data_IF_764427457272
#
_entry.id   IF_764427457272
#
_cell.length_a   1.000
_cell.length_b   1.000
_cell.length_c   1.000
_cell.angle_alpha   90.00
_cell.angle_beta   90.00
_cell.angle_gamma   90.00
#
_symmetry.space_group_name_H-M   'P 1'
#
loop_
_entity.id
_entity.type
_entity.pdbx_description
1 polymer ?
#
# COMPACT_ATOMS: atom_id res chain seq x y z
N UNK A 1 -27.98 -13.02 -72.01
CA UNK A 1 -27.45 -14.03 -71.58
C UNK A 1 -26.10 -13.90 -70.27
N UNK A 2 -25.95 -13.95 -69.03
CA UNK A 2 -25.28 -13.51 -67.97
C UNK A 2 -23.55 -13.27 -68.35
N UNK A 3 -22.99 -12.81 -67.93
CA UNK A 3 -21.45 -12.91 -66.91
C UNK A 3 -21.20 -11.79 -66.07
N UNK A 4 -21.72 -11.42 -64.84
CA UNK A 4 -21.23 -10.47 -64.03
C UNK A 4 -20.25 -11.34 -63.10
N UNK A 5 -19.22 -11.07 -63.12
CA UNK A 5 -18.07 -11.06 -62.35
C UNK A 5 -18.17 -11.20 -60.91
N UNK A 6 -17.94 -11.83 -60.03
CA UNK A 6 -17.62 -11.61 -58.45
C UNK A 6 -16.56 -11.02 -58.07
N UNK A 7 -16.97 -9.93 -57.16
CA UNK A 7 -15.66 -9.24 -56.81
C UNK A 7 -15.33 -9.74 -55.59
N UNK A 8 -14.76 -10.64 -55.36
CA UNK A 8 -14.65 -10.98 -53.52
C UNK A 8 -13.54 -10.12 -53.05
N UNK A 9 -13.97 -8.86 -51.93
CA UNK A 9 -13.75 -8.10 -50.79
C UNK A 9 -13.16 -9.12 -49.84
N UNK A 10 -11.48 -9.35 -49.62
CA UNK A 10 -10.76 -9.62 -48.62
C UNK A 10 -11.09 -8.73 -47.22
N UNK A 11 -11.75 -9.23 -46.40
CA UNK A 11 -11.64 -8.54 -44.83
C UNK A 11 -10.25 -8.68 -44.66
N UNK A 12 -9.24 -7.78 -44.29
CA UNK A 12 -8.29 -8.03 -43.41
C UNK A 12 -9.01 -7.67 -42.58
N UNK A 13 -8.71 -8.64 -41.67
CA UNK A 13 -9.20 -8.89 -39.87
C UNK A 13 -7.70 -8.36 -39.34
N UNK A 14 -7.61 -7.02 -38.52
CA UNK A 14 -5.78 -6.54 -38.48
C UNK A 14 -6.57 -7.16 -36.87
N UNK A 15 -5.78 -8.40 -36.42
CA UNK A 15 -5.55 -8.75 -35.38
C UNK A 15 -4.40 -7.59 -34.85
N UNK A 16 -5.25 -6.72 -33.61
CA UNK A 16 -4.75 -5.99 -33.12
C UNK A 16 -4.11 -6.84 -32.27
N UNK A 17 -2.27 -6.48 -31.99
CA UNK A 17 -1.95 -6.93 -30.80
C UNK A 17 -2.10 -6.10 -29.23
N UNK A 18 -1.66 -7.49 -28.13
CA UNK A 18 -2.76 -6.74 -27.29
C UNK A 18 -1.86 -5.54 -27.04
N UNK A 19 -2.24 -4.58 -27.14
CA UNK A 19 -1.65 -3.21 -26.41
C UNK A 19 -0.58 -3.88 -25.18
N UNK A 20 0.11 -3.33 -24.76
CA UNK A 20 1.04 -3.66 -23.79
C UNK A 20 0.22 -3.58 -22.37
N UNK A 21 0.74 -4.86 -21.63
CA UNK A 21 0.38 -5.23 -20.39
C UNK A 21 0.00 -3.68 -19.32
N UNK A 22 -1.45 -2.88 -19.28
CA UNK A 22 -1.32 -1.62 -18.42
C UNK A 22 -1.09 -2.23 -17.04
N UNK A 23 0.11 -1.54 -17.25
CA UNK A 23 0.60 -1.20 -15.28
C UNK A 23 -0.51 -0.52 -14.34
N UNK A 24 -1.66 -1.03 -14.04
CA UNK A 24 -2.39 -1.02 -13.42
C UNK A 24 -1.70 -0.90 -11.63
N UNK A 25 -1.97 0.56 -10.74
CA UNK A 25 -1.92 0.09 -9.58
C UNK A 25 -2.83 0.71 -8.46
N UNK A 26 -3.14 0.06 -7.72
CA UNK A 26 -4.15 0.56 -6.48
C UNK A 26 -2.89 1.06 -4.94
N UNK A 27 -4.02 2.49 -4.52
CA UNK A 27 -3.54 3.08 -3.22
C UNK A 27 -4.04 2.26 -1.93
N UNK A 28 -3.34 1.64 -1.10
CA UNK A 28 -3.63 1.05 0.24
C UNK A 28 -2.75 1.83 1.24
N UNK A 29 -3.82 2.32 2.47
CA UNK A 29 -3.16 2.58 3.56
C UNK A 29 -3.25 1.90 5.18
N UNK A 30 -2.19 1.41 5.69
CA UNK A 30 -2.04 0.50 6.95
C UNK A 30 -2.49 1.79 7.83
N UNK A 31 -2.93 0.75 9.11
CA UNK A 31 -2.90 2.32 10.30
C UNK A 31 -3.32 3.10 11.07
N UNK A 32 -4.59 3.26 9.84
CA UNK A 32 -5.41 4.37 10.79
C UNK A 32 -6.26 3.70 11.87
N UNK A 33 -7.17 4.70 12.82
CA UNK A 33 -6.41 5.65 13.01
C UNK A 33 -4.87 6.04 13.21
N UNK A 34 -4.29 7.07 12.70
CA UNK A 34 -2.47 7.18 13.47
C UNK A 34 -3.12 8.37 14.55
N UNK A 35 -1.96 8.43 15.45
CA UNK A 35 -1.76 9.36 16.46
C UNK A 35 -1.43 10.87 15.69
N UNK A 36 -1.55 11.88 16.35
CA UNK A 36 -0.96 13.09 16.35
C UNK A 36 0.82 12.95 16.74
N UNK A 37 1.51 13.76 15.57
CA UNK A 37 2.33 13.73 15.31
C UNK A 37 3.42 15.28 15.29
N UNK A 38 4.66 15.05 15.42
CA UNK A 38 5.19 16.73 15.31
C UNK A 38 4.51 17.74 14.30
N UNK A 39 4.61 17.18 13.13
CA UNK A 39 3.65 17.85 11.96
C UNK A 39 2.57 18.06 11.75
N UNK A 40 1.51 17.13 12.24
CA UNK A 40 0.16 17.12 12.15
C UNK A 40 -0.35 16.60 13.06
N UNK A 41 -1.63 16.85 13.11
CA UNK A 41 -2.50 16.59 14.32
C UNK A 41 -3.09 15.18 13.00
N UNK A 42 -3.89 14.17 14.11
CA UNK A 42 -4.68 13.19 12.82
C UNK A 42 -5.91 13.71 12.43
N UNK A 43 -6.52 14.98 12.64
CA UNK A 43 -7.34 15.19 12.32
C UNK A 43 -7.14 15.76 10.68
N UNK A 44 -6.30 16.68 10.94
CA UNK A 44 -5.52 17.30 9.87
C UNK A 44 -5.02 16.42 8.61
N UNK A 45 -4.36 15.36 9.30
CA UNK A 45 -3.80 14.30 8.76
C UNK A 45 -4.96 13.81 7.42
N UNK A 46 -6.07 13.14 8.23
CA UNK A 46 -7.19 12.77 7.28
C UNK A 46 -7.63 13.26 6.60
N UNK A 47 -7.89 15.04 6.60
CA UNK A 47 -8.55 15.91 5.94
C UNK A 47 -7.57 16.38 4.72
N UNK A 48 -6.24 16.19 4.95
CA UNK A 48 -5.20 16.47 3.90
C UNK A 48 -4.59 15.42 2.87
N UNK A 49 -5.39 14.43 3.48
CA UNK A 49 -4.84 12.79 2.89
C UNK A 49 -6.37 12.74 1.80
N UNK A 50 -7.29 12.86 2.21
CA UNK A 50 -8.68 13.13 1.64
C UNK A 50 -8.28 13.84 0.78
N UNK A 51 -8.41 15.07 0.45
CA UNK A 51 -8.06 16.21 -0.29
C UNK A 51 -6.73 15.88 -1.18
N UNK A 52 -5.94 14.82 -0.86
CA UNK A 52 -4.86 14.59 -1.97
C UNK A 52 -5.43 13.29 -2.95
N UNK A 53 -5.95 12.87 -2.30
CA UNK A 53 -6.35 11.57 -3.22
C UNK A 53 -7.66 12.03 -3.74
N UNK A 54 -8.69 13.10 -3.37
CA UNK A 54 -9.21 13.46 -4.18
C UNK A 54 -8.40 14.59 -5.53
N UNK A 55 -7.86 15.56 -5.32
CA UNK A 55 -6.96 16.35 -6.15
C UNK A 55 -6.07 15.54 -7.47
N UNK A 56 -5.49 14.32 -6.49
CA UNK A 56 -5.19 13.59 -7.90
C UNK A 56 -5.70 12.22 -8.37
N UNK A 57 -7.76 12.59 -8.43
CA UNK A 57 -8.57 10.99 -8.58
C UNK A 57 -7.91 10.07 -8.27
N UNK A 58 -7.63 9.76 -7.63
CA UNK A 58 -7.88 8.56 -6.88
C UNK A 58 -8.45 7.70 -6.01
N UNK A 59 -9.66 7.18 -6.98
CA UNK A 59 -11.16 6.71 -6.18
C UNK A 59 -10.41 5.72 -5.57
N UNK A 60 -11.56 5.09 -4.04
CA UNK A 60 -11.33 3.56 -4.21
C UNK A 60 -10.01 3.44 -3.66
N UNK A 61 -9.08 3.72 -2.74
CA UNK A 61 -8.07 3.67 -2.13
C UNK A 61 -8.50 2.84 -0.80
N UNK A 62 -7.90 1.61 -0.60
CA UNK A 62 -8.09 0.98 0.96
C UNK A 62 -7.78 1.66 2.17
N UNK A 63 -8.20 1.37 3.10
CA UNK A 63 -7.58 1.69 4.62
C UNK A 63 -7.65 0.45 5.13
N UNK A 64 -6.38 0.04 6.03
CA UNK A 64 -7.36 -1.38 6.85
C UNK A 64 -6.43 -0.80 8.39
N UNK A 65 -6.96 -0.77 8.89
CA UNK A 65 -7.70 0.27 9.91
C UNK A 65 -7.13 -1.09 11.43
N UNK A 66 -6.42 -0.32 12.35
CA UNK A 66 -6.24 -0.55 13.91
C UNK A 66 -6.96 -0.02 14.73
N UNK A 67 -8.04 -1.37 15.11
CA UNK A 67 -9.41 -0.54 16.09
C UNK A 67 -9.33 -0.60 17.98
N UNK A 68 -8.46 -0.64 17.88
CA UNK A 68 -7.64 -0.10 19.21
C UNK A 68 -7.62 0.94 19.52
N UNK A 69 -7.18 1.79 18.32
CA UNK A 69 -7.01 3.46 18.47
C UNK A 69 -8.17 3.88 17.89
N UNK A 70 -9.50 3.62 17.83
CA UNK A 70 -10.69 4.15 17.20
C UNK A 70 -11.63 4.58 18.64
N UNK A 71 -11.06 6.07 18.85
CA UNK A 71 -11.73 7.02 20.37
C UNK A 71 -13.06 7.63 18.98
N UNK A 72 -13.25 8.72 19.62
CA UNK A 72 -14.59 8.89 18.92
C UNK A 72 -14.17 10.02 17.47
N UNK A 73 -12.90 10.34 17.99
CA UNK A 73 -12.07 11.16 16.84
C UNK A 73 -11.66 10.53 15.53
N UNK A 74 -11.06 8.99 16.35
CA UNK A 74 -11.05 8.10 15.33
C UNK A 74 -12.02 7.31 14.39
N UNK A 75 -13.11 7.22 14.91
CA UNK A 75 -14.63 6.73 14.16
C UNK A 75 -15.25 7.65 13.33
N UNK A 76 -14.73 9.01 13.62
CA UNK A 76 -14.59 10.14 12.69
C UNK A 76 -14.17 10.22 11.40
N UNK A 77 -12.81 10.17 12.11
CA UNK A 77 -11.89 9.67 10.72
C UNK A 77 -12.34 8.81 9.65
N UNK A 78 -12.84 7.83 10.32
CA UNK A 78 -12.79 6.20 9.41
C UNK A 78 -14.34 6.63 8.15
N UNK A 79 -14.69 7.43 9.44
CA UNK A 79 -16.25 8.14 8.32
C UNK A 79 -15.81 8.73 7.59
N UNK A 80 -14.63 9.57 7.55
CA UNK A 80 -14.20 10.59 6.65
C UNK A 80 -14.22 10.10 5.20
N UNK A 81 -12.99 8.42 5.59
CA UNK A 81 -12.55 8.21 4.15
C UNK A 81 -13.48 7.15 3.73
N UNK A 82 -14.84 6.80 4.09
CA UNK A 82 -15.80 6.12 3.99
C UNK A 82 -16.58 6.55 2.82
N UNK A 83 -16.88 8.40 3.91
CA UNK A 83 -17.27 9.53 3.17
C UNK A 83 -16.99 9.29 1.76
N UNK A 84 -15.94 9.60 1.86
CA UNK A 84 -15.07 10.26 0.55
C UNK A 84 -15.18 8.91 -0.87
N UNK A 85 -15.42 7.64 0.06
CA UNK A 85 -15.65 6.63 -1.27
C UNK A 85 -14.53 5.50 -1.22
N UNK A 86 -13.69 5.55 -0.15
CA UNK A 86 -12.41 4.33 0.06
C UNK A 86 -13.23 3.77 1.23
N UNK A 87 -12.19 2.46 0.58
CA UNK A 87 -12.79 1.10 1.71
C UNK A 87 -12.10 0.74 2.81
N UNK A 88 -12.92 0.77 3.80
CA UNK A 88 -12.25 0.41 5.57
C UNK A 88 -11.89 -1.14 5.24
N UNK A 89 -10.95 -1.23 5.96
CA UNK A 89 -10.66 -3.05 5.98
C UNK A 89 -10.03 -3.21 7.41
N UNK A 90 -9.64 -4.52 8.01
CA UNK A 90 -9.33 -4.89 8.88
C UNK A 90 -7.49 -5.03 9.06
N UNK A 91 -7.40 -4.53 10.02
CA UNK A 91 -5.76 -4.55 10.22
C UNK A 91 -5.69 -5.18 11.60
N UNK A 92 -6.66 -5.91 12.16
CA UNK A 92 -6.69 -6.66 13.15
C UNK A 92 -6.91 -5.13 14.71
N UNK A 93 -7.06 -5.46 15.98
CA UNK A 93 -7.38 -4.28 16.88
C UNK A 93 -6.12 -3.99 17.39
N UNK A 94 -5.03 -4.46 17.73
CA UNK A 94 -3.74 -4.34 18.38
C UNK A 94 -3.24 -3.81 17.65
N UNK A 95 -2.81 -4.12 16.24
CA UNK A 95 -1.86 -4.46 15.58
C UNK A 95 -0.82 -5.70 15.54
N UNK A 96 -1.58 -6.65 15.78
CA UNK A 96 -1.45 -7.84 16.61
C UNK A 96 -0.24 -8.97 15.49
N UNK A 97 0.81 -9.04 15.63
CA UNK A 97 2.10 -9.84 15.14
C UNK A 97 2.05 -11.17 15.33
N UNK A 98 1.09 -11.95 14.47
CA UNK A 98 1.10 -13.47 14.20
C UNK A 98 2.31 -14.10 14.69
N UNK A 99 3.09 -13.93 14.07
CA UNK A 99 4.54 -14.52 14.39
C UNK A 99 5.09 -14.96 15.99
N UNK A 100 4.33 -14.03 16.71
CA UNK A 100 4.51 -13.69 18.39
C UNK A 100 3.48 -14.30 19.29
N UNK A 101 2.39 -13.71 18.49
CA UNK A 101 1.32 -14.24 19.05
C UNK A 101 0.89 -15.72 19.40
N UNK A 102 0.45 -16.60 18.36
CA UNK A 102 -0.14 -17.89 18.17
C UNK A 102 -1.07 -17.43 17.60
N UNK A 103 -1.69 -18.67 16.80
CA UNK A 103 -2.72 -18.50 16.46
C UNK A 103 -4.53 -18.26 16.79
N UNK A 104 -4.68 -19.03 17.93
CA UNK A 104 -5.94 -18.54 18.67
C UNK A 104 -5.76 -16.73 19.35
N UNK A 105 -4.58 -16.56 19.52
CA UNK A 105 -4.80 -15.14 19.86
C UNK A 105 -5.21 -14.07 18.98
N UNK A 106 -3.99 -14.39 17.52
CA UNK A 106 -4.40 -13.47 16.54
C UNK A 106 -5.56 -13.57 16.28
N UNK A 107 -6.47 -14.81 16.06
CA UNK A 107 -8.10 -14.99 15.71
C UNK A 107 -8.54 -14.27 16.54
N UNK A 108 -8.49 -14.39 17.59
CA UNK A 108 -9.80 -13.38 18.66
C UNK A 108 -9.55 -11.62 18.42
N UNK A 109 -7.77 -11.17 18.38
CA UNK A 109 -7.84 -9.78 18.23
C UNK A 109 -8.19 -9.56 16.82
N UNK A 110 -8.20 -10.44 15.81
CA UNK A 110 -8.92 -9.86 14.51
C UNK A 110 -10.62 -9.96 14.67
N UNK A 111 -11.53 -10.89 15.06
CA UNK A 111 -12.50 -10.95 15.43
C UNK A 111 -13.08 -9.70 16.35
N UNK A 112 -12.12 -8.99 17.24
CA UNK A 112 -12.51 -8.15 18.63
C UNK A 112 -12.13 -6.60 17.35
N UNK A 113 -11.32 -6.70 16.39
CA UNK A 113 -11.53 -5.34 15.40
C UNK A 113 -12.75 -5.91 14.18
N UNK A 114 -13.07 -6.84 14.01
CA UNK A 114 -14.49 -6.98 12.69
C UNK A 114 -15.70 -6.97 13.54
N UNK A 115 -15.88 -6.99 15.00
CA UNK A 115 -17.13 -6.72 15.83
C UNK A 115 -17.15 -4.91 15.41
N UNK A 116 -16.39 -4.54 15.63
CA UNK A 116 -16.07 -2.96 15.85
C UNK A 116 -16.48 -2.07 14.13
N UNK A 117 -15.34 -3.08 13.30
CA UNK A 117 -15.34 -2.25 12.03
C UNK A 117 -16.87 -2.99 11.16
N UNK A 118 -17.31 -3.64 11.66
CA UNK A 118 -18.58 -4.25 10.37
C UNK A 118 -19.81 -3.17 10.19
N UNK A 119 -20.03 -2.30 11.40
CA UNK A 119 -20.70 -0.89 11.63
C UNK A 119 -20.63 0.35 10.61
N UNK A 120 -18.82 0.48 10.23
CA UNK A 120 -18.60 1.34 9.49
C UNK A 120 -19.03 1.35 8.16
N UNK A 121 -19.59 2.31 7.30
CA UNK A 121 -20.13 2.52 5.95
C UNK A 121 -18.75 2.21 5.40
N UNK A 122 -18.62 1.41 4.11
CA UNK A 122 -17.32 1.09 3.40
C UNK A 122 -16.55 -0.24 3.77
N UNK A 123 -17.12 -0.94 4.74
CA UNK A 123 -16.58 -1.87 4.83
C UNK A 123 -16.32 -2.86 4.50
N UNK A 124 -14.91 -3.70 3.90
CA UNK A 124 -14.93 -4.37 3.18
C UNK A 124 -14.32 -5.70 4.16
N UNK A 125 -14.79 -6.93 3.85
CA UNK A 125 -14.20 -8.12 4.49
C UNK A 125 -13.07 -8.23 3.88
N UNK A 126 -11.71 -7.84 4.28
CA UNK A 126 -10.43 -7.75 3.60
C UNK A 126 -9.45 -7.25 4.99
N UNK A 127 -8.63 -8.04 5.10
CA UNK A 127 -7.78 -8.59 5.93
C UNK A 127 -6.42 -8.22 5.95
N UNK A 128 -5.61 -7.31 6.37
CA UNK A 128 -4.27 -7.54 5.86
C UNK A 128 -3.09 -7.67 7.42
N UNK A 129 -2.32 -8.98 7.47
CA UNK A 129 -1.74 -8.99 8.31
C UNK A 129 -0.80 -7.81 9.12
N UNK A 130 -0.28 -7.34 10.30
CA UNK A 130 0.52 -6.81 10.47
C UNK A 130 1.87 -7.13 10.31
N UNK A 131 2.44 -6.01 9.65
CA UNK A 131 4.17 -6.04 9.39
C UNK A 131 4.02 -7.15 7.92
N UNK A 132 3.26 -7.23 6.84
CA UNK A 132 2.86 -8.20 6.51
C UNK A 132 3.52 -10.10 6.99
N UNK A 133 3.18 -10.35 8.42
CA UNK A 133 3.98 -11.43 8.56
C UNK A 133 2.88 -12.57 9.15
N UNK A 134 2.92 -12.92 8.18
CA UNK A 134 1.71 -14.57 8.45
C UNK A 134 2.04 -15.44 9.15
N UNK A 135 2.99 -15.21 10.08
CA UNK A 135 3.54 -16.68 11.10
C UNK A 135 5.22 -17.03 11.37
N UNK A 136 5.70 -17.52 11.97
CA UNK A 136 6.47 -18.21 12.54
C UNK A 136 6.95 -19.59 11.81
N UNK A 137 6.00 -20.13 11.55
CA UNK A 137 6.17 -21.45 10.53
C UNK A 137 4.97 -21.82 9.61
N UNK A 138 5.05 -22.97 9.00
CA UNK A 138 4.21 -23.03 8.19
C UNK A 138 2.67 -23.35 8.57
N UNK A 139 2.79 -24.35 9.78
CA UNK A 139 1.35 -24.49 10.10
C UNK A 139 0.64 -23.55 10.63
N UNK A 140 1.15 -22.11 11.48
CA UNK A 140 1.05 -21.30 11.96
C UNK A 140 0.12 -20.28 10.88
N UNK A 141 0.73 -19.81 9.64
CA UNK A 141 0.71 -20.26 8.34
C UNK A 141 -0.61 -20.04 8.08
N UNK A 142 -0.45 -21.39 7.82
CA UNK A 142 -1.70 -22.05 6.85
C UNK A 142 -2.86 -21.75 8.20
N UNK A 143 -2.77 -22.05 8.70
CA UNK A 143 -4.08 -22.46 10.51
C UNK A 143 -4.76 -20.85 10.42
N UNK A 144 -3.86 -19.65 10.33
CA UNK A 144 -4.09 -18.04 10.20
C UNK A 144 -4.66 -18.16 8.97
N UNK A 145 -4.41 -18.33 7.86
CA UNK A 145 -5.18 -18.11 6.61
C UNK A 145 -5.99 -19.13 6.58
N UNK A 146 -6.29 -20.24 7.20
CA UNK A 146 -7.66 -20.94 7.52
C UNK A 146 -9.08 -20.21 8.47
N UNK A 147 -8.24 -19.51 9.60
CA UNK A 147 -9.16 -19.17 10.40
C UNK A 147 -9.93 -17.72 9.94
N UNK A 148 -9.02 -17.08 8.96
CA UNK A 148 -9.48 -15.73 8.19
C UNK A 148 -10.52 -16.54 7.21
N UNK A 149 -9.94 -17.04 6.08
CA UNK A 149 -11.31 -17.79 5.17
C UNK A 149 -12.78 -18.45 6.19
N UNK A 150 -12.38 -18.63 7.41
CA UNK A 150 -13.50 -19.07 8.15
C UNK A 150 -14.33 -17.97 8.26
N UNK A 151 -14.29 -17.04 8.74
CA UNK A 151 -14.19 -15.47 9.49
C UNK A 151 -15.16 -14.50 7.76
N UNK A 152 -14.75 -15.46 6.83
CA UNK A 152 -15.12 -14.83 5.61
C UNK A 152 -14.29 -13.60 4.94
N UNK A 153 -13.29 -13.61 5.64
CA UNK A 153 -12.25 -12.51 5.22
C UNK A 153 -11.49 -12.81 4.13
N UNK A 154 -11.04 -11.71 2.79
CA UNK A 154 -10.08 -12.00 2.11
C UNK A 154 -8.65 -11.54 2.53
N UNK A 155 -7.73 -11.92 2.11
CA UNK A 155 -6.52 -11.33 2.71
C UNK A 155 -6.07 -10.45 1.58
N UNK A 156 -6.29 -9.15 2.04
CA UNK A 156 -5.80 -8.27 1.38
C UNK A 156 -4.11 -7.75 1.23
N UNK A 157 -3.79 -8.58 0.52
CA UNK A 157 -2.12 -8.55 0.22
C UNK A 157 -1.40 -7.06 -0.58
N UNK A 158 -0.65 -6.94 -0.74
CA UNK A 158 0.41 -5.87 -1.03
C UNK A 158 1.05 -6.58 -2.34
N UNK A 159 1.44 -5.28 -3.26
CA UNK A 159 2.38 -6.33 -4.33
C UNK A 159 3.64 -5.52 -4.37
N UNK A 160 3.51 -4.16 -3.98
CA UNK A 160 4.75 -3.32 -4.00
C UNK A 160 4.69 -2.87 -2.71
N UNK A 161 5.31 -3.33 -1.87
CA UNK A 161 6.24 -2.70 -0.39
C UNK A 161 7.35 -1.90 -0.68
N UNK A 162 7.43 -1.14 0.62
CA UNK A 162 8.36 0.41 0.46
C UNK A 162 8.81 0.23 2.24
N UNK A 163 9.75 1.49 2.30
CA UNK A 163 9.65 1.80 4.07
C UNK A 163 9.20 3.70 4.18
N UNK A 164 8.21 3.65 4.01
CA UNK A 164 7.46 5.29 3.84
C UNK A 164 7.68 5.75 5.32
N UNK A 165 7.00 4.90 6.13
CA UNK A 165 6.54 4.72 7.49
C UNK A 165 8.06 5.46 8.10
N UNK A 166 9.17 4.68 7.72
CA UNK A 166 10.43 4.93 8.05
C UNK A 166 11.24 5.99 7.78
N UNK A 167 10.58 6.82 6.38
CA UNK A 167 10.91 8.39 6.27
C UNK A 167 10.09 9.05 6.66
N UNK A 168 8.66 8.62 6.93
CA UNK A 168 7.75 9.93 7.90
C UNK A 168 8.29 9.83 9.51
N UNK A 169 9.26 8.66 9.92
CA UNK A 169 9.41 8.96 11.36
C UNK A 169 10.88 9.46 11.16
N UNK A 170 11.38 9.96 10.62
CA UNK A 170 12.89 10.05 10.25
C UNK A 170 12.11 11.77 10.17
N UNK A 171 11.42 12.36 9.55
CA UNK A 171 10.95 13.72 8.94
C UNK A 171 10.17 14.22 10.45
N UNK A 172 8.91 13.34 10.98
CA UNK A 172 8.58 13.36 12.19
C UNK A 172 9.79 13.28 13.45
N UNK A 173 10.63 12.82 13.45
CA UNK A 173 12.15 13.18 14.61
C UNK A 173 12.97 14.05 14.50
N UNK A 174 12.94 14.14 13.18
CA UNK A 174 13.31 16.30 12.46
C UNK A 174 12.84 17.14 13.31
N UNK A 175 11.64 17.38 12.92
CA UNK A 175 10.30 18.47 13.18
C UNK A 175 10.61 18.42 14.81
N UNK A 176 10.23 17.22 15.45
CA UNK A 176 10.18 17.24 16.79
C UNK A 176 11.83 17.48 17.63
N UNK A 177 13.22 17.64 16.77
CA UNK A 177 14.05 17.98 17.45
C UNK A 177 14.27 19.23 16.97
N UNK A 178 13.13 20.38 16.42
CA UNK A 178 13.39 21.78 16.06
C UNK A 178 14.42 22.33 14.77
N UNK A 179 15.06 20.65 14.24
CA UNK A 179 15.58 20.89 13.17
C UNK A 179 14.81 21.40 11.64
N UNK A 180 15.26 22.04 10.71
CA UNK A 180 14.67 22.50 9.88
C UNK A 180 14.94 21.53 8.55
N UNK A 181 13.45 21.27 7.77
CA UNK A 181 13.35 20.22 7.32
C UNK A 181 13.60 20.83 5.02
N UNK A 182 14.33 20.60 4.59
CA UNK A 182 13.77 20.36 2.95
C UNK A 182 12.70 20.02 2.92
N UNK A 183 11.34 20.91 2.81
CA UNK A 183 10.32 19.99 2.52
C UNK A 183 10.30 19.68 0.97
N UNK A 184 10.97 20.58 -0.17
CA UNK A 184 11.04 20.38 -1.55
C UNK A 184 12.02 19.24 -1.88
N UNK A 185 12.86 18.87 -0.74
CA UNK A 185 13.73 17.52 -1.65
C UNK A 185 13.22 16.29 -0.61
N UNK A 186 12.39 16.39 0.60
CA UNK A 186 11.78 15.21 0.73
C UNK A 186 10.75 14.80 0.08
N UNK A 187 10.05 15.41 -0.95
CA UNK A 187 8.95 14.87 -1.11
C UNK A 187 9.42 14.32 -2.43
N UNK A 188 10.43 15.12 -3.12
CA UNK A 188 11.06 14.31 -4.24
C UNK A 188 11.84 13.00 -4.13
N UNK A 189 12.44 12.78 -2.36
CA UNK A 189 12.79 11.83 -2.05
C UNK A 189 11.72 10.35 -1.96
N UNK A 190 10.60 10.89 -1.46
CA UNK A 190 9.56 10.14 -0.92
C UNK A 190 8.94 9.44 -1.99
N UNK A 191 8.72 10.56 -3.69
CA UNK A 191 7.90 10.41 -4.25
C UNK A 191 8.55 9.32 -5.27
N UNK A 192 10.11 9.48 -5.75
CA UNK A 192 10.93 8.77 -6.23
C UNK A 192 11.34 7.08 -5.41
N UNK A 193 11.36 7.11 -4.26
CA UNK A 193 11.54 6.08 -3.73
C UNK A 193 9.54 5.22 -3.85
N UNK A 194 8.59 5.64 -4.30
CA UNK A 194 7.59 4.81 -3.91
C UNK A 194 7.49 4.24 -5.41
N UNK A 195 7.65 5.28 -6.30
CA UNK A 195 7.56 5.30 -7.81
C UNK A 195 8.71 3.96 -8.49
N UNK A 196 9.80 3.84 -7.44
CA UNK A 196 10.99 3.21 -8.06
C UNK A 196 10.77 1.88 -7.42
N UNK A 197 9.87 1.39 -6.09
CA UNK A 197 9.43 0.24 -5.95
C UNK A 197 8.53 -0.11 -6.85
N UNK A 198 7.54 0.32 -7.36
CA UNK A 198 6.71 0.29 -8.11
C UNK A 198 7.20 -0.46 -9.33
N UNK A 199 8.26 0.12 -10.13
CA UNK A 199 8.82 -0.61 -10.92
C UNK A 199 9.53 -1.60 -10.64
N UNK A 200 10.33 -1.80 -9.38
CA UNK A 200 11.58 -2.63 -8.99
C UNK A 200 10.60 -3.99 -8.85
N UNK A 201 8.92 -3.83 -8.34
CA UNK A 201 7.91 -5.28 -8.24
C UNK A 201 7.51 -5.33 -9.71
N UNK A 202 6.85 -4.66 -10.50
CA UNK A 202 6.81 -4.45 -11.81
C UNK A 202 8.02 -5.60 -12.37
N UNK A 203 8.74 -5.35 -12.59
CA UNK A 203 9.86 -6.12 -12.91
C UNK A 203 10.27 -7.51 -12.38
N UNK A 204 10.23 -7.57 -11.30
CA UNK A 204 9.94 -8.62 -10.77
C UNK A 204 9.18 -9.58 -11.15
N UNK A 205 8.06 -8.94 -11.17
CA UNK A 205 6.67 -9.66 -11.38
C UNK A 205 6.64 -10.16 -13.17
N UNK A 206 6.88 -8.94 -13.86
CA UNK A 206 6.99 -9.74 -15.32
C UNK A 206 7.82 -10.78 -15.74
N UNK A 207 9.11 -10.67 -14.69
CA UNK A 207 10.29 -11.54 -15.13
C UNK A 207 10.20 -13.14 -14.63
N UNK A 208 9.35 -12.82 -13.09
CA UNK A 208 9.21 -14.01 -12.61
C UNK A 208 7.50 -14.73 -12.01
N UNK A 209 6.77 -14.03 -13.22
CA UNK A 209 5.41 -14.55 -13.01
C UNK A 209 4.99 -13.78 -14.36
N UNK A 210 5.55 -13.96 -15.49
CA UNK A 210 5.31 -13.86 -16.78
C UNK A 210 4.28 -12.70 -17.21
N UNK A 211 4.29 -11.91 -16.41
CA UNK A 211 3.26 -10.88 -16.63
C UNK A 211 3.65 -9.95 -15.52
N UNK A 212 2.78 -8.33 -16.32
CA UNK A 212 2.41 -7.52 -15.04
C UNK A 212 0.90 -7.33 -14.13
N UNK A 213 0.79 -7.78 -12.89
CA UNK A 213 -0.10 -7.88 -11.98
C UNK A 213 -1.08 -6.47 -12.17
N UNK A 214 -2.03 -6.63 -11.94
CA UNK A 214 -2.50 -5.16 -10.69
C UNK A 214 -2.06 -4.93 -9.95
N UNK A 215 -1.18 -4.47 -9.25
CA UNK A 215 -0.22 -3.83 -8.29
C UNK A 215 -1.04 -3.49 -6.84
N UNK A 216 -1.02 -3.54 -6.09
CA UNK A 216 -1.44 -2.94 -4.66
C UNK A 216 -0.27 -2.56 -3.80
N UNK A 217 -0.09 -1.21 -3.96
CA UNK A 217 0.63 -0.62 -2.89
C UNK A 217 0.55 -0.62 -1.67
N UNK A 218 1.66 -0.90 -0.98
CA UNK A 218 1.61 -0.23 0.47
C UNK A 218 1.59 1.18 0.94
N UNK A 219 1.08 1.75 1.72
CA UNK A 219 1.43 3.00 2.18
C UNK A 219 1.04 2.85 3.61
N UNK A 220 1.19 4.23 4.61
CA UNK A 220 0.54 4.08 5.79
C UNK A 220 -0.21 5.18 6.41
N UNK A 221 -1.05 5.54 6.66
CA UNK A 221 -1.97 6.54 7.18
C UNK A 221 -0.64 7.50 8.28
N UNK A 222 -0.08 7.77 7.57
CA UNK A 222 0.80 8.74 8.05
C UNK A 222 1.15 10.37 7.21
N UNK A 223 2.30 11.35 8.04
CA UNK A 223 2.26 13.07 7.32
C UNK A 223 2.51 12.95 5.63
N UNK A 224 3.96 12.26 5.29
CA UNK A 224 4.27 12.40 4.58
C UNK A 224 3.02 11.77 3.11
N UNK A 225 2.38 10.50 3.24
CA UNK A 225 1.43 10.18 2.77
C UNK A 225 0.54 11.61 2.53
N UNK A 226 -0.15 11.79 3.62
CA UNK A 226 -1.32 12.77 3.81
C UNK A 226 -0.49 14.36 2.54
N UNK A 227 0.40 14.16 3.23
CA UNK A 227 1.19 15.70 2.20
C UNK A 227 1.05 15.26 0.78
N UNK A 228 1.90 14.06 0.05
CA UNK A 228 2.52 14.05 -1.20
C UNK A 228 1.41 12.88 -1.85
N UNK A 229 0.74 12.17 -1.37
CA UNK A 229 0.09 10.85 -2.53
C UNK A 229 -0.51 11.71 -3.52
N UNK A 230 -0.56 12.89 -3.93
CA UNK A 230 -1.44 13.81 -5.48
C UNK A 230 -0.02 13.88 -6.12
N UNK A 231 1.17 13.76 -5.54
CA UNK A 231 2.65 13.67 -6.15
C UNK A 231 2.84 12.78 -6.97
N UNK A 232 2.83 11.56 -6.19
CA UNK A 232 3.25 10.19 -6.01
C UNK A 232 1.43 9.62 -7.25
N UNK A 233 1.01 10.27 -7.16
CA UNK A 233 -0.37 9.80 -8.14
C UNK A 233 0.16 10.25 -9.33
N UNK A 234 0.78 11.81 -9.22
CA UNK A 234 0.96 11.85 -10.83
C UNK A 234 2.35 11.60 -11.54
N UNK A 235 3.34 11.24 -10.29
CA UNK A 235 4.60 10.46 -10.96
C UNK A 235 4.28 8.92 -11.32
N UNK A 236 3.61 8.41 -10.72
CA UNK A 236 2.55 6.87 -11.12
C UNK A 236 2.49 7.10 -13.08
N UNK A 237 1.85 7.90 -12.83
CA UNK A 237 0.99 8.66 -14.03
C UNK A 237 2.03 8.80 -15.31
N UNK A 238 2.87 9.79 -14.72
CA UNK A 238 3.91 10.39 -15.84
C UNK A 238 4.91 8.30 -16.09
N UNK A 239 4.95 7.78 -15.47
CA UNK A 239 5.83 6.94 -15.49
C UNK A 239 5.14 5.82 -16.60
N UNK A 240 3.91 6.21 -16.72
CA UNK A 240 2.68 5.15 -17.53
C UNK A 240 1.85 4.40 -16.48
N UNK A 241 1.57 4.68 -15.55
CA UNK A 241 0.77 3.54 -14.80
C UNK A 241 -0.81 3.97 -14.69
N UNK A 242 -1.48 3.11 -14.38
CA UNK A 242 -2.74 3.76 -14.37
C UNK A 242 -3.42 3.55 -13.38
N UNK A 243 -3.45 4.24 -12.16
CA UNK A 243 -3.93 4.15 -11.25
C UNK A 243 -5.38 3.65 -11.44
N UNK A 244 -5.76 2.78 -10.39
CA UNK A 244 -7.15 1.71 -9.88
C UNK A 244 -8.13 1.79 -8.92
N UNK A 245 -8.68 2.03 -8.69
CA UNK A 245 -9.92 0.92 -7.38
C UNK A 245 -8.96 -0.30 -6.54
N UNK A 246 -9.10 -0.16 -5.13
CA UNK A 246 -8.60 -1.03 -4.27
C UNK A 246 -9.42 -2.27 -5.10
N UNK A 247 -10.83 -2.29 -4.95
CA UNK A 247 -11.81 -3.33 -5.51
C UNK A 247 -11.26 -4.26 -6.91
N UNK A 248 -10.78 -3.24 -8.10
CA UNK A 248 -10.37 -4.04 -9.19
C UNK A 248 -8.93 -4.62 -9.10
N UNK A 249 -7.94 -4.24 -8.29
CA UNK A 249 -6.57 -4.68 -8.07
C UNK A 249 -6.64 -5.98 -7.16
N UNK A 250 -7.89 -6.29 -6.34
CA UNK A 250 -8.37 -7.55 -5.60
C UNK A 250 -8.84 -8.46 -6.63
N UNK A 251 -9.62 -7.78 -7.74
CA UNK A 251 -10.28 -8.88 -9.06
C UNK A 251 -8.88 -9.73 -9.51
N UNK A 252 -7.46 -9.30 -9.36
CA UNK A 252 -6.60 -9.50 -10.25
C UNK A 252 -6.40 -11.02 -9.85
N UNK A 253 -5.95 -11.99 -11.12
CA UNK A 253 -5.43 -13.60 -10.94
C UNK A 253 -4.20 -14.02 -9.77
N UNK A 254 -3.76 -12.96 -9.32
CA UNK A 254 -3.07 -13.17 -8.23
C UNK A 254 -3.19 -12.88 -6.81
N UNK A 255 -4.46 -13.11 -7.02
CA UNK A 255 -5.15 -12.91 -5.60
C UNK A 255 -5.25 -14.70 -5.09
N UNK A 256 -5.45 -15.48 -6.30
CA UNK A 256 -5.73 -16.64 -6.05
C UNK A 256 -4.20 -17.19 -5.64
N UNK A 257 -2.98 -16.85 -5.75
CA UNK A 257 -1.99 -17.47 -6.16
C UNK A 257 -1.14 -16.83 -4.60
N UNK A 258 -1.52 -17.94 -3.57
CA UNK A 258 -1.14 -17.59 -1.93
C UNK A 258 0.13 -18.40 -2.13
N UNK A 259 1.30 -17.46 -1.66
CA UNK A 259 2.76 -18.20 -1.65
C UNK A 259 2.95 -19.10 -0.50
N UNK A 260 2.97 -19.81 -1.19
CA UNK A 260 4.09 -21.13 0.00
C UNK A 260 5.46 -21.02 0.07
N UNK A 261 5.58 -20.04 1.14
CA UNK A 261 6.65 -19.84 1.48
C UNK A 261 7.01 -19.05 2.86
N UNK A 262 8.36 -19.06 3.94
CA UNK A 262 8.24 -18.24 4.83
C UNK A 262 9.15 -16.87 4.99
N UNK A 263 9.68 -16.41 3.40
CA UNK A 263 9.67 -15.41 2.83
C UNK A 263 8.55 -14.36 3.33
N UNK A 264 8.26 -13.55 4.63
CA UNK A 264 7.53 -12.76 5.00
C UNK A 264 7.89 -11.44 5.17
N UNK A 265 6.78 -10.58 5.64
CA UNK A 265 7.30 -8.92 5.65
C UNK A 265 7.69 -8.79 4.36
N UNK A 266 7.35 -9.09 3.40
CA UNK A 266 7.39 -8.70 1.55
C UNK A 266 5.64 -8.76 1.31
N UNK A 267 5.60 -8.13 -0.44
CA UNK A 267 4.36 -8.08 -1.07
C UNK A 267 4.47 -9.46 -1.53
N UNK A 268 3.20 -9.64 -1.79
CA UNK A 268 3.21 -10.91 -2.75
C UNK A 268 3.90 -11.51 -4.03
N UNK A 269 4.36 -10.50 -4.92
CA UNK A 269 4.97 -10.85 -6.42
C UNK A 269 6.35 -11.22 -5.44
N UNK A 270 7.68 -10.67 -4.63
CA UNK A 270 8.59 -11.06 -4.26
C UNK A 270 8.38 -12.77 -3.61
N UNK A 271 7.63 -12.53 -2.39
CA UNK A 271 6.82 -13.66 -1.79
C UNK A 271 6.55 -15.11 -2.86
N UNK A 272 6.00 -14.74 -3.75
CA UNK A 272 5.92 -15.68 -5.04
C UNK A 272 7.28 -16.20 -5.56
N UNK A 273 7.93 -14.61 -6.36
CA UNK A 273 9.13 -14.91 -6.98
C UNK A 273 9.73 -15.99 -5.92
N UNK A 274 10.02 -15.74 -4.64
CA UNK A 274 10.82 -16.37 -3.63
C UNK A 274 10.56 -18.06 -3.70
N UNK A 275 9.37 -18.20 -3.81
CA UNK A 275 8.42 -19.56 -3.55
C UNK A 275 9.31 -20.18 -5.13
N UNK A 276 9.98 -19.60 -5.92
CA UNK A 276 10.08 -20.22 -6.99
C UNK A 276 11.51 -20.06 -7.55
N UNK A 277 12.30 -19.62 -5.87
CA UNK A 277 13.68 -19.65 -6.16
C UNK A 277 14.67 -18.94 -6.04
N UNK A 278 13.73 -17.87 -6.53
CA UNK A 278 14.55 -16.99 -6.63
C UNK A 278 15.56 -16.20 -5.25
N UNK A 279 16.26 -15.90 -5.01
CA UNK A 279 17.18 -15.45 -3.83
C UNK A 279 16.30 -14.44 -3.22
N UNK A 280 16.23 -14.16 -1.80
CA UNK A 280 16.30 -12.74 -1.18
C UNK A 280 17.12 -11.61 -1.66
N UNK A 281 18.52 -12.02 -2.10
CA UNK A 281 18.93 -10.82 -2.15
C UNK A 281 18.25 -10.05 -4.00
N UNK A 282 18.17 -8.94 -3.57
CA UNK A 282 17.62 -8.60 -5.06
C UNK A 282 15.72 -8.59 -5.06
N UNK A 283 15.01 -8.67 -4.20
CA UNK A 283 13.94 -8.65 -4.67
C UNK A 283 13.25 -7.67 -3.54
N UNK A 284 14.09 -6.91 -3.05
CA UNK A 284 14.07 -5.56 -2.43
C UNK A 284 14.56 -4.51 -3.11
N UNK A 285 13.73 -3.20 -3.44
CA UNK A 285 14.87 -2.18 -3.76
C UNK A 285 15.86 -1.43 -3.00
N UNK A 286 16.30 -0.47 -3.46
CA UNK A 286 17.72 0.08 -2.29
C UNK A 286 17.08 0.75 -1.09
N UNK A 287 16.06 1.26 -1.22
CA UNK A 287 15.49 2.39 -0.71
C UNK A 287 15.08 1.55 0.69
N UNK A 288 14.62 0.12 0.34
CA UNK A 288 13.67 -0.61 0.86
C UNK A 288 14.80 -0.80 2.15
N UNK A 289 15.28 -0.07 2.63
CA UNK A 289 16.32 -0.52 3.78
C UNK A 289 16.82 0.58 4.85
N UNK A 290 16.74 0.51 6.48
CA UNK A 290 16.56 2.07 6.82
C UNK A 290 18.40 2.73 6.77
N UNK A 291 19.21 1.74 6.71
CA UNK A 291 20.72 2.47 6.43
C UNK A 291 20.32 3.66 5.09
N UNK A 292 20.06 3.13 4.21
CA UNK A 292 19.98 3.31 2.85
C UNK A 292 19.23 4.73 3.24
N UNK A 293 17.71 4.64 3.86
CA UNK A 293 16.92 6.12 3.95
C UNK A 293 17.36 6.95 4.51
N UNK A 294 17.92 6.59 5.62
CA UNK A 294 19.33 7.17 6.87
C UNK A 294 19.80 8.75 5.96
N UNK A 295 21.14 7.71 5.21
CA UNK A 295 22.02 8.73 3.95
C UNK A 295 21.06 9.23 3.49
N UNK A 296 20.13 8.79 2.46
CA UNK A 296 19.19 9.85 1.74
C UNK A 296 18.46 11.21 2.10
N UNK A 297 17.99 11.39 3.67
CA UNK A 297 17.34 11.84 4.10
C UNK A 297 18.40 12.83 4.68
N UNK A 298 19.37 12.07 5.68
CA UNK A 298 20.42 13.51 6.13
C UNK A 298 21.08 14.41 5.73
N UNK A 299 20.76 14.79 4.14
CA UNK A 299 20.98 15.98 3.64
C UNK A 299 19.76 16.93 3.52
N UNK A 300 18.72 16.46 3.87
CA UNK A 300 17.65 17.11 3.99
C UNK A 300 17.10 17.80 4.93
N UNK A 301 17.66 17.64 6.20
CA UNK A 301 17.49 18.56 7.27
C UNK A 301 19.28 19.53 7.94
N UNK A 302 18.96 20.61 8.25
CA UNK A 302 20.05 21.48 8.90
C UNK A 302 19.78 21.85 10.61
N UNK A 303 20.47 21.88 10.83
CA UNK A 303 20.55 22.63 12.63
C UNK A 303 19.53 23.47 12.78
N UNK A 304 18.92 23.42 14.14
CA UNK A 304 18.11 23.97 14.78
C UNK A 304 18.01 25.62 14.06
N UNK A 305 17.43 26.52 13.91
CA UNK A 305 17.91 27.46 13.35
C UNK A 305 17.73 28.19 14.95
N UNK A 306 19.10 29.13 15.39
CA UNK A 306 19.18 29.81 16.55
C UNK A 306 18.35 30.56 16.48
N UNK A 307 16.93 30.86 17.51
CA UNK A 307 16.28 31.57 17.92
C UNK A 307 16.65 32.91 17.99
N UNK A 308 15.60 33.44 17.21
CA UNK A 308 15.98 34.99 16.84
C UNK A 308 15.60 35.83 17.95
N UNK A 309 16.80 36.46 19.08
CA UNK A 309 16.32 37.28 20.04
C UNK A 309 15.56 38.11 19.63
N UNK A 310 14.36 38.08 20.40
CA UNK A 310 13.24 39.36 20.32
C UNK A 310 14.18 40.08 20.93
N UNK A 311 13.84 41.44 20.03
CA UNK A 311 14.58 42.91 20.51
C UNK A 311 13.59 43.28 21.44
#
# INVERSE_FOLDING_TARGET
>A
MNAAAPFCIAILLAVQAPSGESREIAFSYDDPPWRDTAIMTGVDRTEALIAALDEADVEGAAFFAVTERIDASGAARLRAYAEAGHVIANHTHSHMNLHTAGVDAFLDDVRTADSILRAHDGFRPWFRFPYLNHGSDSAQRDAARSGLAELGYTIGYVTVDNFDFYLDRLANDAVAAGQSVDWEGLRELYVDMLADAAEHYDAIARRHLDRSPRHVLLLHENDLAAMFSDDLARELRTRGWTIIPAERAYEDPIAAMEPDTLYLGQGRVAALAHARGVPATGLRPALEATDALREAFAPLISAPSPARERP
#
